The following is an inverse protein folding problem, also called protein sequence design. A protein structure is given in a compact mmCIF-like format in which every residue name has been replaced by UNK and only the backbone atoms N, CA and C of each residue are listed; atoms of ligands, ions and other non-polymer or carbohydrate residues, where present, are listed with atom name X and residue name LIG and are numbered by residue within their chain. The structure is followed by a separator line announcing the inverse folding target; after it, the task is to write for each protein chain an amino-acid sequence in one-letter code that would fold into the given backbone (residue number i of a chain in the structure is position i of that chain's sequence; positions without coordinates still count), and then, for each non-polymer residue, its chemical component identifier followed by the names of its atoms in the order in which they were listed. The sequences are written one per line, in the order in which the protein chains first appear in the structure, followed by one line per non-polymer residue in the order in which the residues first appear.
data_IF_439004826118
#
_entry.id   IF_439004826118
#
_cell.length_a   1.000
_cell.length_b   1.000
_cell.length_c   1.000
_cell.angle_alpha   90.00
_cell.angle_beta   90.00
_cell.angle_gamma   90.00
#
_symmetry.space_group_name_H-M   'P 1'
#
loop_
_entity.id
_entity.type
_entity.pdbx_description
1 polymer ?
#
# COMPACT_ATOMS: atom_id res chain seq x y z
N UNK A 1 -14.30 -4.98 0.49
CA UNK A 1 -14.15 -3.64 -0.11
C UNK A 1 -12.91 -3.34 0.22
N UNK A 2 -11.36 -3.97 0.32
CA UNK A 2 -10.16 -3.34 0.73
C UNK A 2 -9.58 -2.81 -0.93
N UNK A 3 -10.12 -3.63 -1.59
CA UNK A 3 -9.84 -3.18 -3.13
C UNK A 3 -9.97 -1.84 -3.60
N UNK A 4 -11.07 -1.28 -3.24
CA UNK A 4 -11.26 0.24 -3.49
C UNK A 4 -10.53 1.01 -2.84
N UNK A 5 -9.97 1.04 -1.76
CA UNK A 5 -8.98 1.96 -0.98
C UNK A 5 -7.66 1.57 -0.98
N UNK A 6 -7.27 0.99 -2.34
CA UNK A 6 -6.13 1.18 -2.90
C UNK A 6 -5.54 2.07 -4.06
N UNK A 7 -4.65 3.00 -4.45
CA UNK A 7 -4.81 4.19 -5.11
C UNK A 7 -5.50 3.82 -6.91
N UNK A 8 -4.51 2.35 -7.09
CA UNK A 8 -5.15 1.63 -8.48
C UNK A 8 -6.95 0.91 -8.18
N UNK A 9 -7.25 0.96 -6.86
CA UNK A 9 -8.67 0.25 -7.22
C UNK A 9 -8.91 -1.62 -7.27
N UNK A 10 -7.68 -1.75 -7.31
CA UNK A 10 -7.18 -3.63 -7.23
C UNK A 10 -6.67 -3.99 -5.67
N UNK A 11 -6.56 -5.27 -5.54
CA UNK A 11 -5.92 -5.62 -4.46
C UNK A 11 -4.69 -5.77 -4.60
N UNK A 12 -3.81 -5.33 -3.47
CA UNK A 12 -2.41 -5.94 -3.83
C UNK A 12 -2.12 -7.65 -3.82
N UNK A 13 -0.85 -7.81 -4.60
CA UNK A 13 -0.71 -9.31 -5.32
C UNK A 13 0.00 -9.82 -4.15
N UNK A 14 0.27 -10.93 -3.70
CA UNK A 14 1.68 -11.50 -3.05
C UNK A 14 2.46 -11.81 -3.69
N UNK A 15 2.92 -11.17 -4.94
CA UNK A 15 3.63 -11.07 -6.42
C UNK A 15 4.52 -10.07 -5.55
N UNK A 16 4.04 -8.82 -5.42
CA UNK A 16 4.46 -7.71 -5.14
C UNK A 16 5.39 -7.46 -4.12
N UNK A 17 4.76 -8.23 -3.03
CA UNK A 17 5.57 -7.68 -1.69
C UNK A 17 6.43 -8.88 -1.94
N UNK A 18 6.61 -10.07 -2.47
CA UNK A 18 7.84 -11.28 -2.83
C UNK A 18 8.84 -9.98 -3.57
N UNK A 19 8.97 -9.45 -4.78
CA UNK A 19 9.21 -8.94 -5.62
C UNK A 19 10.02 -7.72 -4.53
N UNK A 20 9.62 -7.09 -4.00
CA UNK A 20 10.07 -5.69 -3.17
C UNK A 20 10.63 -6.67 -2.34
N UNK A 21 10.80 -7.47 -1.81
CA UNK A 21 11.32 -8.33 -0.93
C UNK A 21 12.79 -8.83 -1.48
N UNK A 22 12.72 -9.61 -2.72
CA UNK A 22 13.57 -9.56 -3.67
C UNK A 22 14.57 -8.59 -3.96
N UNK A 23 13.93 -7.26 -4.35
CA UNK A 23 14.69 -6.12 -4.09
C UNK A 23 15.90 -5.46 -3.59
N UNK A 24 14.48 -6.20 -2.18
CA UNK A 24 15.60 -5.08 -0.69
C UNK A 24 16.76 -6.55 -0.36
N UNK A 25 16.89 -7.57 -0.96
CA UNK A 25 17.77 -8.40 -0.87
C UNK A 25 19.05 -8.41 -2.08
N UNK A 26 18.65 -7.70 -2.90
CA UNK A 26 19.56 -7.24 -3.82
C UNK A 26 20.54 -6.18 -3.86
N UNK A 27 22.11 -6.53 -4.40
CA UNK A 27 23.16 -5.23 -4.44
C UNK A 27 21.95 -3.61 -4.77
N UNK A 28 20.74 -3.61 -5.66
CA UNK A 28 20.76 -2.81 -6.42
C UNK A 28 19.96 -1.76 -4.92
N UNK A 29 19.84 -2.39 -3.83
CA UNK A 29 18.95 -1.59 -2.45
C UNK A 29 20.21 -1.56 -1.58
N UNK A 30 21.26 -1.19 -2.05
CA UNK A 30 22.98 -1.43 -0.97
C UNK A 30 22.39 0.26 0.16
N UNK A 31 22.04 1.01 -0.61
CA UNK A 31 21.87 2.44 -0.44
C UNK A 31 21.02 2.35 0.97
N UNK A 32 19.91 1.11 1.04
CA UNK A 32 18.43 1.92 1.74
C UNK A 32 18.72 0.57 3.37
N UNK A 33 18.85 0.88 4.39
CA UNK A 33 18.99 0.56 5.24
C UNK A 33 18.17 1.10 6.58
N UNK A 34 17.52 0.91 7.81
CA UNK A 34 16.75 0.90 8.57
C UNK A 34 15.50 2.13 8.30
N UNK A 35 14.98 1.28 7.60
CA UNK A 35 13.59 1.96 6.54
C UNK A 35 12.87 1.27 6.59
N UNK A 36 11.29 1.05 7.25
CA UNK A 36 9.86 0.41 6.87
C UNK A 36 9.41 0.54 5.47
N UNK A 37 9.24 0.29 5.10
CA UNK A 37 9.32 -0.22 3.30
C UNK A 37 7.61 -0.37 3.55
N UNK A 38 6.88 0.07 3.33
CA UNK A 38 5.03 -0.10 3.19
C UNK A 38 4.32 -0.58 1.76
N UNK A 39 4.35 -2.11 1.67
CA UNK A 39 4.29 -2.33 -0.10
C UNK A 39 2.25 -2.63 0.49
N UNK A 40 0.97 -1.92 0.21
CA UNK A 40 0.03 -2.08 0.46
C UNK A 40 -0.71 -1.58 -0.41
N UNK A 41 -0.22 -1.29 -1.88
CA UNK A 41 -0.69 -0.55 -3.01
C UNK A 41 -1.16 0.98 -2.65
N UNK A 42 -0.92 1.18 -1.76
CA UNK A 42 -1.26 2.65 -1.27
C UNK A 42 -2.42 3.18 -0.80
N UNK A 43 -3.09 2.03 0.29
CA UNK A 43 -3.71 1.72 1.21
C UNK A 43 -3.76 2.82 2.18
N UNK A 44 -2.41 2.79 3.07
CA UNK A 44 -2.26 3.76 3.77
C UNK A 44 -2.13 5.17 3.45
N UNK A 45 -2.25 5.34 2.23
CA UNK A 45 -2.37 6.78 1.68
C UNK A 45 -3.43 7.24 2.13
N UNK A 46 -4.64 6.18 1.02
CA UNK A 46 -6.10 6.41 0.85
C UNK A 46 -7.12 6.36 1.76
N UNK A 47 -6.32 6.39 3.10
CA UNK A 47 -6.89 6.28 4.00
C UNK A 47 -7.63 7.89 4.50
N UNK A 48 -6.78 8.93 3.64
CA UNK A 48 -7.16 10.16 3.73
C UNK A 48 -7.94 10.68 2.45
N UNK A 49 -9.08 9.97 2.17
CA UNK A 49 -9.76 10.25 0.37
C UNK A 49 -10.99 10.85 0.89
N UNK A 50 -11.60 11.77 1.15
CA UNK A 50 -12.77 12.75 1.65
C UNK A 50 -14.36 11.96 1.60
N UNK A 51 -13.81 11.24 -0.20
CA UNK A 51 -15.24 10.14 -0.30
C UNK A 51 -15.50 9.23 0.59
N UNK A 52 -14.08 8.68 1.10
CA UNK A 52 -14.31 7.24 2.30
C UNK A 52 -14.53 7.96 4.06
N UNK A 53 -14.08 9.32 3.93
CA UNK A 53 -14.38 10.03 5.09
C UNK A 53 -16.09 10.22 5.28
N UNK A 54 -16.32 10.73 4.13
CA UNK A 54 -17.86 11.01 4.00
C UNK A 54 -18.78 9.67 3.69
N UNK A 55 -18.18 8.41 3.41
CA UNK A 55 -19.20 7.46 3.54
C UNK A 55 -18.95 6.75 4.68
N UNK A 56 -18.09 6.76 5.33
CA UNK A 56 -17.88 6.62 7.01
C UNK A 56 -19.00 7.61 7.66
N UNK A 57 -19.12 8.71 7.87
CA UNK A 57 -19.73 9.78 8.45
C UNK A 57 -21.24 9.70 8.49
N UNK A 58 -22.40 8.76 6.99
CA UNK A 58 -22.97 8.65 6.92
C UNK A 58 -23.66 7.26 7.85
N UNK A 59 -22.94 6.73 8.08
CA UNK A 59 -23.44 5.49 9.04
C UNK A 59 -23.28 5.53 10.04
N UNK A 60 -22.95 7.03 10.86
CA UNK A 60 -23.37 7.17 12.47
C UNK A 60 -24.57 8.03 12.64
#
# INVERSE_FOLDING_TARGET
HAEKMTLRKAALKTQEVADAAVWLLSSRSSGVNGQGIIVDAGMGLNFFDEELVKASSRIS
#
